data_IF_116513753234
#
_entry.id   IF_116513753234
#
_cell.length_a   1.000
_cell.length_b   1.000
_cell.length_c   1.000
_cell.angle_alpha   90.00
_cell.angle_beta   90.00
_cell.angle_gamma   90.00
#
_symmetry.space_group_name_H-M   'P 1'
#
loop_
_entity.id
_entity.type
_entity.pdbx_description
1 polymer ?
#
# COMPACT_ATOMS: atom_id res chain seq x y z
N UNK A 1 3.57 -17.61 -3.51
CA UNK A 1 4.05 -15.74 -3.78
C UNK A 1 2.58 -14.90 -4.55
N UNK A 2 2.27 -13.94 -3.79
CA UNK A 2 1.48 -13.23 -4.23
C UNK A 2 1.73 -11.68 -4.50
N UNK A 3 0.95 -11.53 -5.81
CA UNK A 3 1.46 -9.76 -6.34
C UNK A 3 -0.17 -9.11 -5.71
N UNK A 4 -0.02 -8.15 -4.67
CA UNK A 4 -0.65 -7.34 -4.62
C UNK A 4 -0.68 -5.60 -5.31
N UNK A 5 -1.62 -5.56 -6.09
CA UNK A 5 -1.79 -3.67 -6.54
C UNK A 5 -2.65 -3.14 -6.08
N UNK A 6 -2.53 -1.92 -5.76
CA UNK A 6 -3.15 -0.88 -5.61
C UNK A 6 -4.51 -0.56 -6.98
N UNK A 7 -5.56 -0.19 -7.23
CA UNK A 7 -6.07 0.45 -8.18
C UNK A 7 -7.46 1.90 -7.81
N UNK A 8 -7.05 2.37 -9.08
CA UNK A 8 -7.47 3.59 -9.46
C UNK A 8 -9.09 3.62 -10.10
N UNK A 9 -9.32 2.76 -10.09
CA UNK A 9 -10.71 2.75 -11.06
C UNK A 9 -11.00 1.12 -11.49
N UNK A 10 -12.37 1.27 -11.38
CA UNK A 10 -13.07 -0.36 -11.95
C UNK A 10 -12.18 -0.52 -13.59
N UNK A 11 -11.80 -0.14 -14.09
CA UNK A 11 -11.06 -0.35 -15.52
C UNK A 11 -10.13 -0.50 -15.37
N UNK A 12 -9.50 0.07 -14.26
CA UNK A 12 -7.92 -0.78 -13.98
C UNK A 12 -7.87 -1.71 -13.31
N UNK A 13 -8.60 -2.03 -12.02
CA UNK A 13 -8.92 -3.31 -11.52
C UNK A 13 -9.30 -4.55 -12.59
N UNK A 14 -9.79 -4.20 -13.18
CA UNK A 14 -10.12 -5.45 -14.23
C UNK A 14 -8.65 -5.27 -14.84
N UNK A 15 -8.20 -4.43 -15.68
CA UNK A 15 -6.86 -4.97 -16.44
C UNK A 15 -6.17 -5.30 -15.13
N UNK A 16 -5.57 -4.81 -13.71
CA UNK A 16 -4.87 -5.59 -12.89
C UNK A 16 -4.78 -7.12 -12.81
N UNK A 17 -6.35 -7.46 -12.67
CA UNK A 17 -6.44 -8.62 -12.56
C UNK A 17 -5.96 -9.79 -13.33
N UNK A 18 -6.46 -9.26 -14.96
CA UNK A 18 -5.94 -10.23 -16.41
C UNK A 18 -5.06 -9.87 -16.14
N UNK A 19 -3.80 -8.65 -15.96
CA UNK A 19 -2.39 -8.90 -15.89
C UNK A 19 -1.92 -10.16 -14.89
N UNK A 20 -2.76 -10.56 -13.83
CA UNK A 20 -2.57 -11.62 -13.10
C UNK A 20 -1.80 -11.67 -12.11
N UNK A 21 -2.03 -9.99 -11.11
CA UNK A 21 -2.26 -9.77 -10.02
C UNK A 21 -3.25 -10.59 -9.29
N UNK A 22 -2.29 -10.76 -8.11
CA UNK A 22 -2.91 -11.90 -6.85
C UNK A 22 -4.00 -11.38 -5.88
N UNK A 23 -3.95 -10.49 -5.67
CA UNK A 23 -4.88 -9.41 -5.07
C UNK A 23 -5.21 -8.20 -4.94
N UNK A 24 -5.96 -7.32 -5.22
CA UNK A 24 -6.22 -5.78 -5.44
C UNK A 24 -6.24 -5.63 -4.27
N UNK A 25 -5.95 -4.28 -3.84
CA UNK A 25 -5.97 -3.75 -2.19
C UNK A 25 -6.80 -2.42 -2.56
N UNK A 26 -8.19 -2.04 -2.57
CA UNK A 26 -8.36 -1.06 -2.54
C UNK A 26 -9.41 -0.52 -1.21
N UNK A 27 -10.11 0.39 -1.24
CA UNK A 27 -10.92 0.56 -0.16
C UNK A 27 -11.76 1.98 -0.37
N UNK A 28 -12.46 2.46 0.30
CA UNK A 28 -13.47 3.93 0.60
C UNK A 28 -12.38 4.70 1.42
N UNK A 29 -12.27 5.71 0.98
CA UNK A 29 -11.97 7.19 1.92
C UNK A 29 -12.21 7.04 3.37
N UNK A 30 -13.65 6.62 3.63
CA UNK A 30 -13.96 7.09 4.85
C UNK A 30 -13.65 6.40 6.38
N UNK A 31 -12.45 4.80 5.56
CA UNK A 31 -12.14 4.05 6.33
C UNK A 31 -10.80 3.79 6.25
N UNK A 32 -10.63 3.97 4.96
CA UNK A 32 -9.21 3.44 4.21
C UNK A 32 -7.85 4.44 4.11
N UNK A 33 -6.73 4.66 4.28
CA UNK A 33 -5.83 6.15 3.87
C UNK A 33 -5.27 5.99 2.36
N UNK A 34 -4.91 6.79 1.74
CA UNK A 34 -3.76 7.03 0.57
C UNK A 34 -4.59 6.04 -0.28
N UNK A 35 -5.60 5.71 -0.61
CA UNK A 35 -6.31 5.26 -2.06
C UNK A 35 -6.10 6.24 -3.40
N UNK A 36 -5.62 5.42 -4.16
CA UNK A 36 -5.43 5.58 -5.57
C UNK A 36 -6.82 6.79 -5.98
N UNK A 37 -7.79 5.87 -5.48
CA UNK A 37 -9.22 6.11 -5.55
C UNK A 37 -10.53 5.83 -4.06
N UNK A 38 -11.38 6.22 -4.01
CA UNK A 38 -11.94 6.29 -3.02
C UNK A 38 -13.61 5.55 -3.80
N UNK A 39 -13.40 4.19 -3.91
CA UNK A 39 -14.69 3.00 -3.88
C UNK A 39 -15.91 2.89 -3.65
N UNK A 40 -17.12 3.38 -4.36
CA UNK A 40 -18.32 3.37 -2.95
C UNK A 40 -18.68 1.21 -2.98
N UNK A 41 -19.57 1.58 -1.69
CA UNK A 41 -20.05 0.08 -1.61
C UNK A 41 -20.28 -0.81 -2.80
N UNK A 42 -20.90 -0.17 -4.04
CA UNK A 42 -21.52 -0.85 -5.27
C UNK A 42 -20.25 -1.25 -6.03
N UNK A 43 -19.28 -0.16 -5.62
CA UNK A 43 -18.00 -0.91 -7.06
C UNK A 43 -17.33 -1.63 -6.07
N UNK A 44 -17.18 -1.81 -4.85
CA UNK A 44 -16.18 -2.84 -4.12
C UNK A 44 -16.53 -3.84 -4.50
N UNK A 45 -18.17 -3.86 -4.21
CA UNK A 45 -18.96 -5.24 -4.76
C UNK A 45 -18.99 -6.16 -5.59
N UNK A 46 -19.04 -4.83 -7.08
CA UNK A 46 -18.63 -5.45 -8.04
C UNK A 46 -17.10 -6.19 -8.35
N UNK A 47 -16.21 -4.67 -7.83
CA UNK A 47 -14.86 -5.67 -8.19
C UNK A 47 -14.34 -6.70 -7.51
N UNK A 48 -14.78 -6.85 -6.14
CA UNK A 48 -14.89 -8.38 -5.33
C UNK A 48 -15.42 -9.51 -6.23
N UNK A 49 -16.71 -9.61 -7.05
CA UNK A 49 -17.12 -10.35 -7.68
C UNK A 49 -16.43 -10.48 -9.15
N UNK A 50 -15.86 -9.65 -9.83
CA UNK A 50 -15.09 -9.76 -10.93
C UNK A 50 -13.62 -10.54 -10.12
N UNK A 51 -13.03 -10.10 -8.90
CA UNK A 51 -11.32 -10.80 -8.81
C UNK A 51 -12.01 -12.34 -8.31
N UNK A 52 -13.00 -12.50 -7.72
CA UNK A 52 -13.47 -14.25 -7.49
C UNK A 52 -13.44 -15.21 -9.04
N UNK A 53 -14.51 -14.27 -9.77
CA UNK A 53 -14.77 -15.11 -10.87
C UNK A 53 -12.96 -15.35 -11.84
N UNK A 54 -12.02 -14.33 -11.57
CA UNK A 54 -10.80 -14.73 -12.25
C UNK A 54 -9.85 -15.44 -11.17
N UNK A 55 -10.65 -16.12 -9.92
CA UNK A 55 -9.64 -16.66 -8.68
C UNK A 55 -8.89 -16.01 -7.99
N UNK A 56 -9.33 -14.78 -7.98
CA UNK A 56 -8.23 -13.62 -7.51
C UNK A 56 -8.84 -12.87 -6.35
N UNK A 57 -8.06 -12.26 -5.42
CA UNK A 57 -8.62 -12.09 -3.91
C UNK A 57 -8.72 -10.32 -3.99
N UNK A 58 -9.35 -10.22 -2.68
CA UNK A 58 -9.60 -8.78 -2.69
C UNK A 58 -9.27 -8.32 -1.09
N UNK A 59 -8.40 -7.21 -1.06
CA UNK A 59 -7.90 -6.80 0.32
C UNK A 59 -8.36 -5.51 0.26
N UNK A 60 -9.26 -4.71 1.59
CA UNK A 60 -9.88 -3.64 1.65
C UNK A 60 -9.70 -2.95 2.71
N UNK A 61 -8.77 -1.38 2.38
CA UNK A 61 -8.60 -0.82 3.27
C UNK A 61 -9.37 -0.53 4.87
N UNK A 62 -8.75 -0.43 5.62
CA UNK A 62 -9.81 0.10 7.00
C UNK A 62 -8.71 0.72 7.85
N UNK A 63 -7.82 1.43 6.90
CA UNK A 63 -6.08 1.41 7.94
C UNK A 63 -6.41 3.17 8.73
N UNK A 64 -7.88 3.57 7.92
CA UNK A 64 -7.47 4.97 8.77
C UNK A 64 -7.28 5.55 10.07
N UNK A 65 -6.95 6.89 10.55
CA UNK A 65 -7.26 7.30 12.06
C UNK A 65 -8.50 7.33 12.10
N UNK A 66 -8.96 6.13 12.85
CA UNK A 66 -10.14 6.05 13.24
C UNK A 66 -10.65 6.83 14.44
N UNK A 67 -11.79 8.15 14.37
CA UNK A 67 -12.05 9.49 15.46
C UNK A 67 -13.49 8.30 15.66
N UNK A 68 -14.31 8.80 16.92
CA UNK A 68 -15.57 8.11 17.37
C UNK A 68 -16.75 8.12 16.16
N UNK A 69 -16.65 9.32 15.74
CA UNK A 69 -17.53 9.36 14.18
C UNK A 69 -17.71 8.08 13.07
N UNK A 70 -16.46 7.89 12.81
CA UNK A 70 -15.95 6.76 12.26
C UNK A 70 -16.29 5.20 12.40
N UNK A 71 -15.68 5.31 14.10
CA UNK A 71 -16.19 3.96 15.14
C UNK A 71 -17.58 3.38 14.85
N UNK A 72 -18.70 4.79 15.10
CA UNK A 72 -20.26 4.70 14.87
C UNK A 72 -20.50 3.75 13.81
N UNK A 73 -19.88 4.53 12.56
CA UNK A 73 -20.28 4.11 11.05
C UNK A 73 -19.02 2.70 11.07
N UNK A 74 -18.30 2.10 11.19
CA UNK A 74 -17.48 0.72 10.43
C UNK A 74 -18.24 -0.62 11.13
N UNK A 75 -19.09 -0.39 12.01
CA UNK A 75 -19.61 -2.10 12.09
C UNK A 75 -20.80 -1.92 10.93
N UNK A 76 -21.36 -1.26 10.45
CA UNK A 76 -22.00 -1.27 9.03
C UNK A 76 -21.82 -1.43 7.92
N UNK A 77 -20.10 -1.05 7.82
CA UNK A 77 -19.41 -1.25 6.91
C UNK A 77 -19.09 -2.23 6.81
N UNK A 78 -18.78 -3.03 8.01
CA UNK A 78 -17.81 -4.05 8.22
C UNK A 78 -19.05 -5.13 7.82
N UNK A 79 -20.04 -5.10 8.29
CA UNK A 79 -21.28 -6.01 7.85
C UNK A 79 -21.53 -5.98 6.01
N UNK A 80 -21.30 -5.02 5.71
CA UNK A 80 -21.08 -5.14 4.33
C UNK A 80 -20.09 -5.72 3.49
N UNK A 81 -18.59 -5.39 3.93
CA UNK A 81 -18.16 -6.30 3.42
C UNK A 81 -17.66 -7.83 3.65
N UNK A 82 -17.89 -8.10 4.68
CA UNK A 82 -18.42 -9.68 5.26
C UNK A 82 -19.66 -10.18 4.39
N UNK A 83 -20.64 -9.44 3.83
CA UNK A 83 -22.13 -9.81 2.80
C UNK A 83 -21.14 -10.13 1.50
N UNK A 84 -20.15 -8.98 0.92
CA UNK A 84 -19.60 -9.79 -0.32
C UNK A 84 -18.39 -10.50 -0.36
N UNK A 85 -18.11 -10.96 0.72
CA UNK A 85 -16.70 -12.69 0.99
C UNK A 85 -15.70 -11.51 0.47
N UNK A 86 -15.41 -10.68 0.99
CA UNK A 86 -14.11 -9.76 0.70
C UNK A 86 -12.80 -10.77 1.80
N UNK A 87 -11.80 -10.81 0.83
CA UNK A 87 -10.65 -12.02 1.52
C UNK A 87 -10.09 -11.69 3.16
N UNK A 88 -10.06 -10.16 2.84
CA UNK A 88 -9.42 -9.58 4.49
C UNK A 88 -9.74 -8.16 4.08
N UNK A 89 -9.01 -7.51 5.23
CA UNK A 89 -9.11 -6.04 5.36
C UNK A 89 -7.79 -6.25 6.26
N UNK A 90 -7.08 -4.79 6.10
CA UNK A 90 -5.97 -4.54 6.42
C UNK A 90 -6.58 -3.40 7.87
N UNK A 91 -5.98 -3.44 8.65
CA UNK A 91 -6.29 -2.57 10.13
C UNK A 91 -5.24 -2.42 10.96
N UNK A 92 -5.06 -1.42 11.37
CA UNK A 92 -4.15 -1.19 12.75
C UNK A 92 -4.74 -0.70 13.66
N UNK A 93 -6.31 -0.19 13.77
CA UNK A 93 -6.80 0.32 14.72
C UNK A 93 -7.58 -1.07 15.91
N UNK A 94 -6.58 -1.03 17.41
CA UNK A 94 -7.11 -1.52 18.44
C UNK A 94 -8.79 -1.92 18.43
N UNK A 95 -9.17 -0.61 18.35
CA UNK A 95 -10.75 -0.64 18.47
C UNK A 95 -11.54 -1.48 16.96
N UNK A 96 -10.98 -1.25 16.32
CA UNK A 96 -11.24 -1.50 14.81
C UNK A 96 -11.06 -3.18 14.78
N UNK A 97 -10.34 -3.28 15.57
CA UNK A 97 -9.73 -4.96 15.13
C UNK A 97 -10.57 -5.53 16.34
N UNK A 98 -11.18 -4.87 17.74
CA UNK A 98 -11.94 -5.64 18.36
C UNK A 98 -13.62 -5.72 17.78
N UNK A 99 -13.91 -4.76 17.41
CA UNK A 99 -14.94 -4.80 16.27
C UNK A 99 -15.26 -5.61 15.48
N UNK A 100 -13.95 -6.29 14.61
CA UNK A 100 -13.88 -7.20 13.33
C UNK A 100 -14.02 -8.59 14.30
N UNK A 101 -13.61 -8.64 15.73
CA UNK A 101 -13.78 -10.09 16.55
C UNK A 101 -14.93 -10.38 16.96
N UNK A 102 -15.89 -9.12 17.25
CA UNK A 102 -17.42 -9.13 17.74
C UNK A 102 -17.83 -9.88 16.57
N UNK A 103 -17.94 -9.27 15.00
CA UNK A 103 -19.31 -9.36 14.22
C UNK A 103 -19.64 -11.08 14.28
N UNK A 104 -20.47 -11.73 13.38
CA UNK A 104 -21.26 -12.89 13.46
C UNK A 104 -20.34 -13.36 12.57
N UNK A 105 -19.78 -12.72 11.32
CA UNK A 105 -19.09 -13.09 10.31
C UNK A 105 -17.69 -12.75 10.30
N UNK A 106 -16.64 -12.96 11.44
CA UNK A 106 -15.28 -12.25 11.42
C UNK A 106 -14.64 -12.51 9.68
N UNK A 107 -14.19 -11.18 9.60
CA UNK A 107 -12.84 -10.96 8.08
C UNK A 107 -12.16 -11.26 8.84
N UNK A 108 -11.31 -11.74 7.68
CA UNK A 108 -9.76 -11.93 8.19
C UNK A 108 -9.23 -11.11 7.69
N UNK A 109 -8.15 -9.99 8.97
CA UNK A 109 -7.52 -9.14 8.64
C UNK A 109 -6.24 -9.41 8.95
N UNK A 110 -5.07 -8.59 8.09
CA UNK A 110 -3.94 -8.42 8.00
C UNK A 110 -3.53 -6.95 8.82
N UNK A 111 -2.11 -7.19 9.93
CA UNK A 111 -1.58 -6.04 10.85
C UNK A 111 -1.28 -5.15 9.95
N UNK A 112 -1.96 -3.71 9.84
CA UNK A 112 -1.34 -2.26 9.14
C UNK A 112 -1.64 -1.20 10.07
N UNK A 113 -0.20 -0.80 10.90
CA UNK A 113 -0.20 -0.18 11.38
C UNK A 113 1.26 0.83 11.11
N UNK A 114 1.19 0.91 9.69
CA UNK A 114 2.01 1.75 8.97
C UNK A 114 3.55 1.77 9.69
N UNK A 115 4.11 2.77 9.75
CA UNK A 115 5.73 3.21 10.22
C UNK A 115 6.33 1.94 11.91
N UNK A 116 4.53 2.06 12.53
CA UNK A 116 5.08 1.49 13.81
C UNK A 116 5.28 0.16 13.22
N UNK A 117 5.00 -0.87 12.21
CA UNK A 117 5.24 -2.32 12.24
C UNK A 117 6.23 -2.45 12.00
N UNK A 118 7.28 -2.53 13.24
CA UNK A 118 8.95 -2.67 12.84
C UNK A 118 9.61 -4.02 13.38
N UNK A 119 9.06 -4.74 14.31
CA UNK A 119 9.31 -5.44 15.01
C UNK A 119 8.68 -7.16 14.54
N UNK A 120 9.51 -8.27 14.88
CA UNK A 120 8.92 -9.67 15.25
C UNK A 120 7.41 -9.61 16.37
N UNK A 121 8.20 -9.13 17.14
CA UNK A 121 7.38 -9.14 18.65
C UNK A 121 6.00 -8.80 18.39
N UNK A 122 5.89 -7.16 18.23
CA UNK A 122 4.71 -6.76 17.62
C UNK A 122 3.53 -7.64 16.65
N UNK A 123 4.26 -7.68 15.83
CA UNK A 123 3.69 -8.71 14.51
C UNK A 123 2.92 -10.25 15.57
N UNK A 124 3.46 -11.04 16.28
CA UNK A 124 3.70 -11.96 16.73
C UNK A 124 2.43 -11.71 18.00
N UNK A 125 2.55 -10.61 18.95
CA UNK A 125 1.30 -10.12 19.31
C UNK A 125 -0.17 -10.17 19.08
N UNK A 126 -0.26 -9.55 17.58
CA UNK A 126 -1.12 -9.24 16.49
C UNK A 126 -1.82 -10.93 15.71
N UNK A 127 -0.45 -11.66 15.60
CA UNK A 127 -1.24 -12.89 15.16
C UNK A 127 -1.48 -13.71 16.32
N UNK A 128 -1.37 -13.22 17.65
CA UNK A 128 -2.21 -14.44 18.56
C UNK A 128 -3.76 -13.39 18.94
N UNK A 129 -3.87 -12.24 18.06
CA UNK A 129 -5.39 -11.71 18.55
C UNK A 129 -5.87 -11.88 17.44
N UNK A 130 -5.47 -13.01 16.23
CA UNK A 130 -6.25 -13.46 15.19
C UNK A 130 -5.86 -12.64 13.99
N UNK A 131 -4.67 -11.80 13.85
CA UNK A 131 -3.93 -11.28 12.70
C UNK A 131 -3.41 -12.83 11.81
N UNK A 132 -3.96 -12.93 9.90
CA UNK A 132 -3.46 -13.82 9.23
C UNK A 132 -1.97 -13.40 8.88
N UNK A 133 -1.37 -11.96 8.71
CA UNK A 133 -0.54 -11.15 8.06
C UNK A 133 -0.70 -10.18 8.86
N UNK A 134 1.05 -9.36 8.26
CA UNK A 134 1.00 -8.03 8.25
C UNK A 134 2.04 -7.51 7.12
N UNK A 135 1.49 -5.87 7.36
CA UNK A 135 2.48 -4.66 6.46
C UNK A 135 3.55 -4.60 6.93
N UNK A 136 4.73 -4.54 6.54
CA UNK A 136 5.99 -4.30 7.08
C UNK A 136 5.92 -2.53 7.11
N UNK A 137 6.75 -1.99 8.08
CA UNK A 137 7.41 -0.75 7.79
C UNK A 137 7.93 -0.16 6.48
N UNK A 138 8.32 0.58 5.94
CA UNK A 138 9.18 0.65 5.08
C UNK A 138 10.60 1.37 5.21
N UNK A 139 10.42 1.65 6.24
CA UNK A 139 11.74 2.76 7.14
C UNK A 139 12.63 0.68 7.54
N UNK A 140 12.29 -0.20 7.29
CA UNK A 140 12.87 -1.49 7.58
C UNK A 140 14.22 -1.62 6.50
N UNK A 141 15.42 -1.96 7.20
CA UNK A 141 16.76 -2.75 6.57
C UNK A 141 16.53 -3.94 6.08
N UNK A 142 17.00 -4.46 4.79
CA UNK A 142 16.75 -5.96 4.04
C UNK A 142 17.64 -6.63 5.53
N UNK A 143 18.43 -6.53 6.29
CA UNK A 143 18.57 -7.27 7.47
C UNK A 143 17.35 -7.29 8.94
N UNK A 144 16.62 -6.37 8.46
CA UNK A 144 15.39 -6.36 9.86
C UNK A 144 13.95 -7.43 9.56
N UNK A 145 14.44 -6.80 7.96
CA UNK A 145 13.04 -7.39 7.20
C UNK A 145 13.39 -8.93 7.04
N UNK A 146 14.48 -9.46 6.86
CA UNK A 146 14.96 -11.18 7.07
C UNK A 146 14.51 -11.46 8.73
N UNK A 147 15.16 -10.94 9.16
CA UNK A 147 15.00 -11.13 10.96
C UNK A 147 13.50 -11.31 11.45
N UNK A 148 12.64 -10.76 10.93
CA UNK A 148 11.21 -10.61 10.88
C UNK A 148 10.51 -11.88 10.82
N UNK A 149 10.66 -11.70 9.26
CA UNK A 149 10.44 -12.95 8.28
C UNK A 149 10.43 -14.31 8.99
N UNK A 150 11.56 -14.52 9.54
CA UNK A 150 12.15 -15.55 10.21
C UNK A 150 11.83 -15.80 11.20
N UNK A 151 11.08 -14.93 12.13
CA UNK A 151 10.86 -14.79 13.98
C UNK A 151 9.46 -15.71 13.16
N UNK A 152 8.73 -15.44 12.35
CA UNK A 152 6.94 -15.21 12.37
C UNK A 152 6.41 -16.77 11.53
N UNK A 153 4.92 -16.70 11.79
CA UNK A 153 4.55 -18.01 11.12
C UNK A 153 3.66 -17.54 10.48
N UNK A 154 3.32 -16.34 10.26
CA UNK A 154 2.18 -15.59 9.42
C UNK A 154 2.89 -15.07 8.33
N UNK A 155 2.74 -14.83 6.96
CA UNK A 155 3.13 -14.09 5.94
C UNK A 155 3.16 -12.80 6.33
N UNK A 156 4.26 -12.28 5.78
CA UNK A 156 4.40 -9.79 5.74
C UNK A 156 4.15 -10.00 4.36
N UNK A 157 3.69 -8.55 4.37
CA UNK A 157 3.62 -8.13 2.94
C UNK A 157 4.88 -6.87 2.92
N UNK A 158 5.48 -7.07 2.00
CA UNK A 158 6.62 -5.92 1.50
C UNK A 158 6.06 -5.40 0.46
N UNK A 159 6.18 -3.46 0.32
CA UNK A 159 6.50 -2.58 -0.82
C UNK A 159 7.64 -2.82 -1.51
N UNK A 160 7.79 -3.57 -2.80
CA UNK A 160 8.15 -3.69 -3.79
C UNK A 160 8.59 -2.71 -4.63
N UNK A 161 7.55 -1.68 -4.54
CA UNK A 161 7.23 -0.87 -6.04
C UNK A 161 6.25 0.01 -5.15
N UNK A 162 6.64 1.84 -5.65
CA UNK A 162 5.91 2.79 -4.90
C UNK A 162 6.63 3.99 -4.18
N UNK A 163 5.19 4.85 -3.98
CA UNK A 163 5.87 6.02 -3.27
C UNK A 163 5.42 6.02 -1.71
N UNK A 164 6.38 6.24 -1.21
CA UNK A 164 6.51 6.42 0.32
C UNK A 164 6.20 7.56 1.31
N UNK A 165 4.67 7.34 1.85
CA UNK A 165 4.34 8.32 2.46
C UNK A 165 5.27 9.18 3.87
N UNK A 166 5.96 10.37 4.05
CA UNK A 166 6.95 10.39 4.88
C UNK A 166 6.21 11.05 6.24
N UNK A 167 5.19 11.78 5.45
CA UNK A 167 4.12 12.47 6.64
C UNK A 167 2.77 12.21 6.36
N UNK A 168 2.06 12.82 7.48
CA UNK A 168 0.54 12.54 7.33
C UNK A 168 0.18 13.61 8.98
N UNK A 169 -0.73 14.71 8.19
CA UNK A 169 -1.76 15.37 9.42
C UNK A 169 -2.94 14.96 8.85
N UNK A 170 -3.78 15.23 10.04
CA UNK A 170 -5.13 15.53 9.87
C UNK A 170 -5.67 17.09 9.51
N UNK A 171 -4.49 17.84 9.64
CA UNK A 171 -4.75 19.64 9.06
C UNK A 171 -4.71 19.15 7.87
N UNK A 172 -5.49 20.38 7.46
CA UNK A 172 -5.28 20.90 5.94
C UNK A 172 -4.65 22.03 5.72
N UNK A 173 -3.29 21.81 5.65
CA UNK A 173 -1.93 22.31 5.49
C UNK A 173 -1.82 23.15 3.92
N UNK A 174 -2.35 22.65 2.93
CA UNK A 174 -2.10 23.28 1.92
C UNK A 174 -3.33 24.24 1.59
N UNK A 175 -4.69 23.56 1.81
CA UNK A 175 -5.65 24.88 2.53
C UNK A 175 -5.64 26.09 3.41
N UNK A 176 -4.85 26.02 4.46
CA UNK A 176 -5.02 26.88 5.64
C UNK A 176 -3.49 27.20 4.66
N UNK A 177 -2.71 27.60 3.92
CA UNK A 177 -1.69 27.84 3.35
C UNK A 177 -1.92 28.79 2.17
N UNK A 178 -3.10 28.81 1.33
CA UNK A 178 -3.88 28.82 0.77
C UNK A 178 -4.75 30.37 1.13
N UNK A 179 -5.63 30.18 2.35
CA UNK A 179 -6.11 30.55 2.21
C UNK A 179 -5.59 32.59 2.94
N UNK A 180 -4.74 32.06 3.62
CA UNK A 180 -3.85 33.00 3.32
C UNK A 180 -2.92 33.91 2.88
N UNK A 181 -3.03 33.14 1.30
CA UNK A 181 -2.27 33.98 0.39
C UNK A 181 -3.71 34.08 -0.55
N UNK A 182 -4.72 34.35 -0.14
CA UNK A 182 -5.75 34.46 -0.71
C UNK A 182 -6.08 33.70 -2.23
N UNK A 183 -5.93 32.92 -2.08
CA UNK A 183 -6.17 31.53 -3.20
C UNK A 183 -7.14 30.62 -2.71
N UNK A 184 -7.96 29.91 -3.88
CA UNK A 184 -8.88 29.11 -3.80
C UNK A 184 -8.50 27.68 -4.36
N UNK A 185 -7.67 27.18 -4.46
CA UNK A 185 -7.56 26.44 -5.69
C UNK A 185 -7.60 24.76 -5.12
N UNK A 186 -7.56 23.47 -6.40
CA UNK A 186 -7.79 22.77 -5.99
C UNK A 186 -6.72 21.93 -5.14
N UNK A 187 -7.12 21.29 -3.99
CA UNK A 187 -5.92 21.00 -3.03
C UNK A 187 -5.40 19.06 -3.30
N UNK A 188 -6.51 18.49 -3.84
CA UNK A 188 -6.41 17.44 -4.17
C UNK A 188 -5.12 16.74 -4.54
N UNK A 189 -5.29 15.44 -5.53
CA UNK A 189 -4.08 14.95 -5.84
C UNK A 189 -3.60 15.44 -7.25
N UNK A 190 -4.87 15.65 -7.99
CA UNK A 190 -5.02 15.89 -9.86
C UNK A 190 -3.86 17.06 -9.71
N UNK A 191 -3.83 18.19 -8.79
CA UNK A 191 -3.23 19.14 -9.03
C UNK A 191 -2.17 19.09 -9.05
N UNK A 192 -1.17 17.99 -9.12
CA UNK A 192 0.36 17.51 -8.89
C UNK A 192 1.34 18.26 -8.17
N UNK A 193 0.73 19.41 -6.79
CA UNK A 193 1.56 19.91 -6.34
C UNK A 193 2.56 19.40 -5.47
N UNK A 194 4.10 19.53 -4.89
CA UNK A 194 5.10 19.36 -4.66
C UNK A 194 5.91 20.44 -3.50
N UNK A 195 6.30 19.65 -2.67
CA UNK A 195 7.17 20.66 -1.74
C UNK A 195 8.59 20.97 -2.20
N UNK A 196 9.88 21.79 -2.11
CA UNK A 196 10.76 21.76 -2.13
C UNK A 196 12.14 21.69 -1.44
N UNK A 197 12.65 20.79 -1.07
CA UNK A 197 13.65 20.71 0.31
C UNK A 197 14.32 21.83 0.37
N UNK A 198 15.07 22.68 0.87
CA UNK A 198 15.71 24.03 0.64
C UNK A 198 17.43 24.13 0.30
N UNK A 199 17.71 22.60 0.24
CA UNK A 199 19.16 22.20 0.48
C UNK A 199 19.20 21.61 -1.25
N UNK A 200 17.71 21.22 -1.81
CA UNK A 200 17.81 20.63 -2.80
C UNK A 200 16.85 20.95 -3.76
N UNK A 201 16.97 21.83 -4.63
CA UNK A 201 16.54 22.66 -6.01
C UNK A 201 15.63 21.51 -6.78
N UNK A 202 16.01 20.63 -7.01
CA UNK A 202 15.57 19.59 -7.50
C UNK A 202 14.47 18.25 -7.13
N UNK A 203 14.57 18.40 -5.78
CA UNK A 203 13.51 17.72 -5.00
C UNK A 203 12.30 18.49 -5.46
N UNK A 204 11.33 17.01 -5.38
CA UNK A 204 9.84 16.94 -5.75
C UNK A 204 9.34 16.42 -4.41
N UNK A 205 8.60 17.07 -3.63
CA UNK A 205 7.96 15.96 -2.39
C UNK A 205 6.58 16.03 -2.56
N UNK A 206 5.83 15.19 -3.29
CA UNK A 206 4.46 15.19 -3.95
C UNK A 206 3.75 15.69 -2.43
N UNK A 207 2.66 16.56 -2.62
CA UNK A 207 1.63 17.30 -1.62
C UNK A 207 0.40 16.58 -1.93
N UNK A 208 -0.14 16.66 -1.12
CA UNK A 208 -2.17 16.80 -1.47
C UNK A 208 -3.15 16.45 -0.41
N UNK A 209 -4.06 16.71 -0.15
CA UNK A 209 -5.34 16.68 0.58
C UNK A 209 -6.68 15.52 0.22
N UNK A 210 -7.16 15.11 1.67
CA UNK A 210 -7.86 14.04 0.96
C UNK A 210 -8.53 14.37 2.30
N UNK A 211 -9.98 13.66 2.59
CA UNK A 211 -10.63 13.69 3.70
C UNK A 211 -9.76 12.89 4.75
N UNK A 212 -9.03 12.61 4.65
CA UNK A 212 -7.75 12.29 5.54
C UNK A 212 -6.83 13.17 5.86
N UNK A 213 -6.50 14.52 5.60
CA UNK A 213 -6.18 15.33 5.67
C UNK A 213 -4.83 15.89 4.93
N UNK A 214 -3.62 15.96 5.42
CA UNK A 214 -2.64 16.16 4.54
C UNK A 214 -2.10 15.03 3.83
N UNK A 215 -0.93 14.80 2.88
CA UNK A 215 -0.35 13.74 2.81
C UNK A 215 1.30 14.20 1.78
N UNK A 216 2.16 13.88 2.70
CA UNK A 216 3.52 14.34 1.46
C UNK A 216 4.39 12.94 1.70
N UNK A 217 4.65 12.90 0.31
CA UNK A 217 5.59 11.45 0.29
C UNK A 217 7.18 11.97 -0.06
N UNK A 218 7.62 10.98 0.23
CA UNK A 218 8.96 10.79 -0.71
C UNK A 218 9.25 11.40 -2.23
N UNK A 219 10.82 11.82 -2.50
CA UNK A 219 10.48 12.34 -3.66
C UNK A 219 10.73 10.97 -4.65
N UNK A 220 11.31 9.90 -4.20
CA UNK A 220 11.58 8.92 -4.64
C UNK A 220 10.55 8.07 -4.51
N UNK A 221 10.25 7.03 -5.07
CA UNK A 221 9.42 5.46 -5.13
C UNK A 221 10.39 4.60 -4.68
N UNK A 222 10.14 4.21 -3.93
CA UNK A 222 10.74 2.38 -3.84
C UNK A 222 10.78 1.61 -5.21
N UNK A 223 11.83 0.80 -5.02
CA UNK A 223 11.84 -0.27 -5.71
C UNK A 223 12.89 -0.81 -5.29
N UNK A 224 12.51 -2.48 -5.31
CA UNK A 224 13.35 -3.79 -5.02
C UNK A 224 13.13 -4.37 -6.24
N UNK A 225 13.12 -4.24 -6.84
CA UNK A 225 13.65 -5.14 -8.59
C UNK A 225 14.36 -6.03 -8.17
N UNK A 226 15.38 -5.06 -8.38
CA UNK A 226 16.99 -5.83 -8.10
C UNK A 226 16.91 -6.67 -7.18
N UNK A 227 16.12 -6.82 -6.14
CA UNK A 227 16.48 -7.49 -5.12
C UNK A 227 15.13 -8.55 -4.67
N UNK A 228 14.27 -9.05 -5.85
CA UNK A 228 13.29 -9.66 -5.79
C UNK A 228 13.24 -11.85 -5.70
N UNK A 229 14.87 -11.85 -6.31
CA UNK A 229 15.12 -12.84 -5.83
C UNK A 229 15.55 -13.20 -4.72
N UNK A 230 16.44 -12.55 -3.93
CA UNK A 230 17.02 -12.32 -2.70
C UNK A 230 15.58 -12.29 -1.28
N UNK A 231 14.44 -11.50 -1.75
CA UNK A 231 13.40 -11.60 -1.32
C UNK A 231 12.83 -13.24 -1.00
N UNK A 232 12.57 -13.33 -2.00
CA UNK A 232 11.96 -14.76 -2.52
C UNK A 232 12.49 -15.77 -1.61
N UNK A 233 14.06 -15.73 -1.46
CA UNK A 233 14.94 -17.05 -1.01
C UNK A 233 15.42 -16.71 0.77
N UNK A 234 14.90 -15.78 1.05
CA UNK A 234 14.26 -15.45 2.51
C UNK A 234 12.94 -15.33 2.90
N UNK A 235 12.59 -15.97 2.25
CA UNK A 235 10.73 -16.27 2.44
C UNK A 235 9.50 -15.26 2.07
N UNK A 236 10.17 -13.80 1.97
CA UNK A 236 8.99 -12.53 1.88
C UNK A 236 8.59 -13.50 0.52
N UNK A 237 7.31 -13.55 0.39
CA UNK A 237 6.71 -13.94 -0.55
C UNK A 237 5.39 -13.05 -1.39
N UNK A 238 4.83 -12.14 -0.30
CA UNK A 238 3.55 -11.13 -0.76
C UNK A 238 4.31 -9.58 -0.79
N UNK A 239 4.44 -9.52 -2.01
CA UNK A 239 4.89 -8.14 -2.50
C UNK A 239 3.93 -7.26 -3.04
N UNK A 240 3.79 -6.20 -2.05
CA UNK A 240 2.86 -4.67 -2.91
C UNK A 240 3.41 -3.71 -3.80
N UNK A 241 2.41 -3.58 -4.74
CA UNK A 241 3.02 -2.36 -5.90
C UNK A 241 1.97 -1.60 -5.21
N UNK A 242 2.07 -0.04 -4.73
CA UNK A 242 1.55 1.00 -4.50
C UNK A 242 1.74 2.05 -6.06
N UNK A 243 0.41 2.34 -6.28
CA UNK A 243 0.47 3.54 -7.69
C UNK A 243 -0.65 4.58 -7.44
N UNK A 244 -0.62 5.19 -6.09
CA UNK A 244 -1.37 6.39 -5.19
C UNK A 244 -0.75 7.55 -6.43
N UNK A 245 0.50 7.39 -6.74
CA UNK A 245 0.90 8.61 -7.79
C UNK A 245 1.09 8.40 -9.08
N UNK A 246 0.85 7.28 -9.41
CA UNK A 246 1.01 6.66 -10.87
C UNK A 246 -0.18 6.63 -11.78
N UNK A 247 0.50 7.05 -12.90
CA UNK A 247 -0.83 6.69 -14.03
C UNK A 247 -0.73 5.77 -14.12
N UNK A 248 -2.41 5.06 -14.35
CA UNK A 248 -3.33 4.46 -14.66
C UNK A 248 -2.73 3.68 -15.48
N UNK A 249 -2.36 4.20 -17.07
CA UNK A 249 -2.05 2.97 -17.72
C UNK A 249 -0.62 2.44 -17.50
N UNK A 250 0.39 3.19 -16.85
CA UNK A 250 1.76 3.07 -16.73
C UNK A 250 1.77 2.10 -15.61
N UNK A 251 1.00 2.17 -14.82
CA UNK A 251 0.67 1.20 -13.13
C UNK A 251 0.75 -0.38 -13.82
N UNK A 252 -0.68 -0.39 -14.72
CA UNK A 252 -0.73 -1.59 -14.91
C UNK A 252 0.24 -2.70 -16.12
N UNK A 253 0.78 -1.38 -16.37
CA UNK A 253 1.81 -1.77 -17.14
C UNK A 253 3.04 -2.53 -16.33
N UNK A 254 3.39 -2.04 -14.88
CA UNK A 254 4.33 -1.72 -14.37
C UNK A 254 3.93 -2.92 -13.30
N UNK A 255 3.07 -3.41 -13.02
CA UNK A 255 2.42 -4.47 -12.09
C UNK A 255 2.29 -5.78 -13.36
N UNK A 256 1.91 -5.35 -14.70
CA UNK A 256 2.43 -6.99 -15.65
C UNK A 256 3.81 -6.95 -15.71
N UNK A 257 4.95 -6.11 -15.42
CA UNK A 257 6.07 -6.54 -15.62
C UNK A 257 6.52 -7.17 -14.16
N UNK A 258 6.02 -7.03 -12.82
CA UNK A 258 6.43 -7.44 -11.66
C UNK A 258 5.35 -9.03 -11.85
N UNK A 259 4.39 -9.31 -12.51
CA UNK A 259 3.89 -10.84 -12.22
C UNK A 259 4.88 -11.36 -13.45
N UNK A 260 5.33 -10.41 -14.44
CA UNK A 260 6.70 -11.82 -15.29
C UNK A 260 8.27 -11.60 -14.06
N UNK A 261 8.24 -10.80 -13.42
CA UNK A 261 9.61 -11.29 -12.64
C UNK A 261 9.02 -11.97 -11.71
N UNK A 262 8.06 -12.32 -11.62
CA UNK A 262 7.42 -13.10 -10.06
C UNK A 262 7.41 -14.76 -10.88
N UNK A 263 6.99 -14.67 -11.91
CA UNK A 263 7.11 -16.10 -12.91
C UNK A 263 8.34 -16.33 -13.14
N UNK A 264 9.68 -15.33 -13.45
CA UNK A 264 10.81 -15.51 -13.76
C UNK A 264 11.45 -15.88 -12.27
N UNK A 265 11.07 -15.84 -11.11
CA UNK A 265 11.92 -16.11 -10.22
C UNK A 265 11.32 -17.30 -9.45
N UNK A 266 10.09 -17.56 -9.47
CA UNK A 266 9.95 -19.45 -9.32
C UNK A 266 10.41 -19.91 -10.00
N UNK A 267 10.63 -19.65 -11.47
CA UNK A 267 11.35 -20.55 -12.03
C UNK A 267 13.14 -20.32 -12.39
N UNK A 268 13.41 -20.02 -11.66
CA UNK A 268 14.94 -19.50 -11.51
C UNK A 268 15.55 -18.78 -12.76
N UNK A 269 15.09 -18.09 -13.48
CA UNK A 269 15.28 -17.39 -14.66
C UNK A 269 15.31 -15.92 -14.38
N UNK A 270 15.03 -15.50 -13.11
CA UNK A 270 14.87 -14.34 -12.80
C UNK A 270 16.51 -13.40 -13.41
N UNK A 271 16.31 -12.11 -14.51
CA UNK A 271 17.50 -11.71 -14.25
C UNK A 271 17.40 -9.79 -13.99
N UNK A 272 18.02 -9.93 -13.29
CA UNK A 272 17.85 -8.40 -12.42
C UNK A 272 17.90 -7.32 -13.30
N UNK A 273 18.43 -7.18 -14.04
CA UNK A 273 19.13 -6.30 -15.24
C UNK A 273 17.93 -5.49 -16.29
N UNK A 274 17.39 -6.85 -16.66
CA UNK A 274 16.37 -7.00 -18.02
C UNK A 274 14.98 -6.27 -17.05
N UNK A 275 14.42 -6.48 -15.81
CA UNK A 275 13.33 -5.78 -15.07
C UNK A 275 13.79 -4.38 -14.94
N UNK A 276 14.97 -3.87 -13.90
CA UNK A 276 15.17 -3.16 -13.28
C UNK A 276 15.25 -1.94 -15.45
N UNK A 277 16.25 -2.69 -16.07
CA UNK A 277 15.65 -2.06 -17.52
C UNK A 277 14.08 -1.69 -18.21
N UNK A 278 13.16 -2.56 -17.83
CA UNK A 278 12.06 -2.26 -18.19
C UNK A 278 11.30 -1.34 -17.29
N UNK A 279 11.43 -1.26 -16.13
CA UNK A 279 10.91 -0.67 -15.27
C UNK A 279 11.35 1.04 -15.59
N UNK A 280 12.56 1.30 -15.56
CA UNK A 280 13.11 2.41 -16.00
C UNK A 280 12.42 3.15 -17.26
N UNK A 281 12.06 2.41 -18.42
CA UNK A 281 11.39 3.09 -19.22
C UNK A 281 9.69 3.30 -18.89
N UNK A 282 9.04 2.43 -18.34
CA UNK A 282 8.02 2.91 -17.56
C UNK A 282 8.24 3.80 -16.07
N UNK A 283 8.92 3.67 -15.87
CA UNK A 283 8.95 4.66 -14.44
C UNK A 283 8.32 6.26 -14.73
N UNK A 284 7.48 7.64 -14.30
CA UNK A 284 7.70 8.55 -14.28
C UNK A 284 8.83 9.14 -13.80
N UNK A 285 9.15 10.09 -15.30
CA UNK A 285 10.76 10.86 -15.18
C UNK A 285 10.53 11.98 -14.00
N UNK A 286 9.99 12.35 -13.55
CA UNK A 286 9.80 12.96 -12.42
C UNK A 286 9.80 11.88 -11.50
N UNK A 287 9.87 11.27 -10.76
CA UNK A 287 9.84 10.27 -9.51
C UNK A 287 10.84 9.18 -9.62
N UNK A 288 12.15 9.70 -9.49
CA UNK A 288 13.29 9.03 -9.35
C UNK A 288 12.95 7.41 -8.70
N UNK A 289 13.70 6.46 -9.14
CA UNK A 289 13.50 5.14 -8.33
C UNK A 289 14.98 4.98 -7.02
N UNK A 290 14.28 4.59 -6.12
CA UNK A 290 15.37 4.06 -5.29
C UNK A 290 14.97 2.59 -4.14
N UNK A 291 16.04 2.67 -3.29
CA UNK A 291 15.70 0.82 -2.51
C UNK A 291 15.20 1.78 -0.70
N UNK A 292 14.84 2.77 -0.77
CA UNK A 292 14.42 3.69 0.33
C UNK A 292 15.48 3.04 1.84
N UNK A 293 14.92 2.49 2.71
CA UNK A 293 15.67 2.06 4.22
C UNK A 293 16.33 0.45 3.54
N UNK A 294 15.88 -0.32 2.74
CA UNK A 294 16.53 -1.37 2.78
C UNK A 294 17.99 -1.76 2.09
N UNK A 295 18.61 -0.90 1.38
CA UNK A 295 20.04 -0.84 1.60
C UNK A 295 20.51 0.21 2.59
N UNK A 296 20.06 0.44 3.46
CA UNK A 296 20.81 1.33 5.08
C UNK A 296 21.33 0.48 5.52
N UNK A 297 22.74 1.31 6.36
CA UNK A 297 23.19 0.31 7.35
C UNK A 297 22.18 0.33 8.08
N UNK A 298 21.81 -0.52 9.24
CA UNK A 298 20.74 -0.24 10.63
C UNK A 298 21.48 1.02 11.41
N UNK A 299 23.01 1.01 11.66
CA UNK A 299 23.66 2.17 12.47
C UNK A 299 23.02 3.31 12.07
N UNK A 300 22.85 3.53 10.62
CA UNK A 300 22.73 4.74 10.20
C UNK A 300 21.18 5.29 10.54
N UNK A 301 19.90 4.32 10.74
CA UNK A 301 18.32 4.38 11.00
C UNK A 301 17.97 4.34 12.58
N UNK A 302 18.99 4.08 13.46
CA UNK A 302 18.10 3.76 14.75
C UNK A 302 18.61 5.09 15.83
#
# INVERSE_FOLDING_TARGET
MEIIATADSMKQAEQLLRAGVDRLYIGNSQFGLRLPYSFSVEELREIVHLAHQEGKKVTVAVNSLMHNEHMEKLPGFLEQLADMEVDAVTCGDPGAIMLLSEMAQPIPFIYDAQTFVTSAEQISFWEKQGAIGAVLARELTEGEIKTIAHSLTIPVEVLVYGPTCIHQSKRKLVTNYERIVEMEDDTSKERGLYLREPNDETSQLPIYEDESGTHIFASEDVSLVPYLADLYEAGLKTWKLDGVLAESENFVQIASLLVEAKEATLKGQFVAEYFVNKLTELQPQTRKLDAGFYLKNPDDVK
#
